data_IF_649264773821
#
_entry.id   IF_649264773821
#
_cell.length_a   1.000
_cell.length_b   1.000
_cell.length_c   1.000
_cell.angle_alpha   90.00
_cell.angle_beta   90.00
_cell.angle_gamma   90.00
#
_symmetry.space_group_name_H-M   'P 1'
#
loop_
_entity.id
_entity.type
_entity.pdbx_description
1 polymer ?
#
# COMPACT_ATOMS: atom_id res chain seq x y z
N UNK A 1 13.29 18.67 17.48
CA UNK A 1 12.40 17.78 16.05
C UNK A 1 11.67 17.13 16.20
N UNK A 2 11.65 15.91 17.23
CA UNK A 2 10.98 15.07 17.06
C UNK A 2 10.14 15.12 18.30
N UNK A 3 11.11 15.62 18.96
CA UNK A 3 10.02 16.16 20.61
C UNK A 3 8.47 16.92 20.00
N UNK A 4 9.51 17.65 19.16
CA UNK A 4 8.21 18.86 18.88
C UNK A 4 7.22 18.23 18.14
N UNK A 5 7.53 17.31 16.91
CA UNK A 5 6.49 16.65 16.63
C UNK A 5 5.50 15.64 17.31
N UNK A 6 6.42 15.41 18.86
CA UNK A 6 5.35 13.99 19.52
C UNK A 6 4.65 15.06 20.61
N UNK A 7 4.71 16.38 20.88
CA UNK A 7 3.86 17.35 21.30
C UNK A 7 3.22 17.34 21.31
N UNK A 8 2.97 17.85 19.86
CA UNK A 8 1.89 18.29 19.11
C UNK A 8 0.51 17.31 19.72
N UNK A 9 1.00 15.85 19.02
CA UNK A 9 -0.16 14.72 19.19
C UNK A 9 0.05 13.78 20.56
N UNK A 10 -1.13 13.90 21.35
CA UNK A 10 -1.28 12.94 22.79
C UNK A 10 -0.87 11.23 21.77
N UNK A 11 -0.51 10.32 22.78
CA UNK A 11 -0.94 9.08 22.74
C UNK A 11 -2.20 8.80 22.21
N UNK A 12 -3.32 9.28 22.88
CA UNK A 12 -4.53 9.25 22.87
C UNK A 12 -5.24 9.62 21.30
N UNK A 13 -4.47 10.82 20.60
CA UNK A 13 -4.69 10.94 19.53
C UNK A 13 -4.27 10.16 18.25
N UNK A 14 -2.90 9.69 18.67
CA UNK A 14 -2.46 9.22 17.40
C UNK A 14 -3.60 7.33 18.01
N UNK A 15 -4.01 7.30 18.55
CA UNK A 15 -4.70 5.69 18.89
C UNK A 15 -5.82 6.08 17.82
N UNK A 16 -6.41 6.88 18.05
CA UNK A 16 -7.82 7.08 17.62
C UNK A 16 -7.89 7.30 16.09
N UNK A 17 -6.48 7.98 15.45
CA UNK A 17 -5.81 8.19 14.15
C UNK A 17 -5.70 6.96 13.42
N UNK A 18 -5.03 5.95 14.16
CA UNK A 18 -5.32 4.37 13.81
C UNK A 18 -6.32 3.90 13.98
N UNK A 19 -7.15 3.96 14.58
CA UNK A 19 -8.46 3.25 14.67
C UNK A 19 -9.28 4.01 13.82
N UNK A 20 -9.10 4.58 13.46
CA UNK A 20 -10.15 5.81 12.21
C UNK A 20 -9.86 5.30 11.07
N UNK A 21 -8.36 4.62 10.71
CA UNK A 21 -8.27 4.53 9.57
C UNK A 21 -8.15 3.22 9.32
N UNK A 22 -8.15 2.03 10.54
CA UNK A 22 -8.60 0.70 10.36
C UNK A 22 -9.98 0.27 9.81
N UNK A 23 -11.04 1.31 10.51
CA UNK A 23 -12.54 1.73 10.00
C UNK A 23 -12.85 1.92 8.90
N UNK A 24 -11.59 2.51 8.17
CA UNK A 24 -12.13 2.55 6.73
C UNK A 24 -12.48 1.33 5.96
N UNK A 25 -13.96 1.76 5.15
CA UNK A 25 -14.16 0.35 4.03
C UNK A 25 -13.46 -0.10 3.06
N UNK A 26 -13.60 -1.45 3.24
CA UNK A 26 -13.02 -2.16 1.87
C UNK A 26 -13.64 -2.62 1.18
N UNK A 27 -14.31 -2.65 -0.10
CA UNK A 27 -15.53 -3.84 -0.56
C UNK A 27 -14.55 -4.77 -1.11
N UNK A 28 -15.30 -5.83 -1.14
CA UNK A 28 -15.30 -6.98 -1.69
C UNK A 28 -14.16 -6.73 -3.16
N UNK A 29 -14.84 -6.15 -3.91
CA UNK A 29 -13.74 -5.92 -5.77
C UNK A 29 -12.97 -5.26 -4.75
N UNK A 30 -12.43 -4.37 -4.25
CA UNK A 30 -11.29 -3.92 -3.55
C UNK A 30 -10.15 -4.86 -3.25
N UNK A 31 -10.83 -5.74 -2.05
CA UNK A 31 -10.25 -6.35 -2.11
C UNK A 31 -9.51 -7.77 -2.88
N UNK A 32 -10.29 -7.95 -3.73
CA UNK A 32 -9.91 -8.78 -4.95
C UNK A 32 -9.34 -8.19 -5.68
N UNK A 33 -8.98 -6.53 -5.99
CA UNK A 33 -8.17 -5.93 -7.01
C UNK A 33 -6.95 -5.94 -6.20
N UNK A 34 -6.59 -6.09 -4.72
CA UNK A 34 -5.62 -6.47 -4.07
C UNK A 34 -4.96 -7.74 -4.37
N UNK A 35 -5.50 -8.35 -4.30
CA UNK A 35 -5.47 -9.72 -4.50
C UNK A 35 -4.81 -10.32 -5.75
N UNK A 36 -5.24 -9.53 -6.71
CA UNK A 36 -5.13 -10.09 -8.26
C UNK A 36 -3.62 -9.07 -7.98
N UNK A 37 -3.29 -7.95 -7.38
CA UNK A 37 -2.06 -7.52 -8.08
C UNK A 37 -1.01 -8.35 -7.25
N UNK A 38 -1.55 -8.86 -6.01
CA UNK A 38 -0.60 -9.60 -4.79
C UNK A 38 -0.36 -10.82 -5.87
N UNK A 39 -1.42 -11.40 -6.71
CA UNK A 39 -1.01 -12.77 -7.46
C UNK A 39 -0.46 -12.40 -8.77
N UNK A 40 -0.26 -11.25 -9.76
CA UNK A 40 0.62 -11.01 -10.50
C UNK A 40 2.03 -10.82 -10.31
N UNK A 41 2.20 -10.02 -8.66
CA UNK A 41 3.94 -10.30 -8.13
C UNK A 41 4.14 -11.18 -8.03
N UNK A 42 3.06 -12.38 -7.71
CA UNK A 42 4.29 -13.79 -7.33
C UNK A 42 4.39 -14.64 -8.66
N UNK A 43 3.68 -14.23 -9.76
CA UNK A 43 3.70 -14.70 -11.11
C UNK A 43 5.09 -14.20 -11.58
N UNK A 44 5.20 -12.92 -11.53
CA UNK A 44 6.49 -12.01 -12.30
C UNK A 44 7.67 -11.59 -11.64
N UNK A 45 7.59 -12.20 -10.37
CA UNK A 45 8.82 -12.20 -9.31
C UNK A 45 8.70 -13.26 -8.19
N UNK A 46 10.09 -13.57 -8.31
CA UNK A 46 10.38 -15.34 -7.38
C UNK A 46 10.20 -14.78 -6.19
N UNK A 47 10.08 -13.33 -5.38
CA UNK A 47 10.27 -13.21 -4.10
C UNK A 47 8.85 -12.60 -3.64
N UNK A 48 7.99 -12.45 -4.77
CA UNK A 48 6.90 -11.70 -4.94
C UNK A 48 6.44 -10.95 -3.12
N UNK A 49 5.30 -10.83 -3.18
CA UNK A 49 5.05 -10.02 -2.40
C UNK A 49 4.03 -10.83 -1.22
N UNK A 50 4.89 -11.07 0.18
CA UNK A 50 4.09 -11.79 1.28
C UNK A 50 2.31 -11.48 1.50
N UNK A 51 1.69 -12.41 1.83
CA UNK A 51 0.34 -11.68 2.50
C UNK A 51 0.14 -10.45 3.82
N UNK A 52 1.50 -10.65 4.23
CA UNK A 52 1.64 -9.63 5.36
C UNK A 52 2.06 -8.02 4.72
N UNK A 53 2.73 -8.27 3.58
CA UNK A 53 3.22 -7.49 2.84
C UNK A 53 1.75 -6.50 2.09
N UNK A 54 0.44 -7.46 1.78
CA UNK A 54 -0.42 -7.12 1.48
C UNK A 54 -1.39 -6.46 2.35
N UNK A 55 -1.47 -7.25 3.26
CA UNK A 55 -1.83 -6.70 4.45
C UNK A 55 -1.36 -4.97 4.71
N UNK A 56 -0.25 -5.54 4.40
CA UNK A 56 0.48 -3.65 4.94
C UNK A 56 0.23 -2.42 3.92
N UNK A 57 0.07 -3.02 2.56
CA UNK A 57 -0.63 -2.28 1.87
C UNK A 57 -2.10 -2.13 1.82
N UNK A 58 -2.91 -2.51 2.36
CA UNK A 58 -4.16 -2.05 2.75
C UNK A 58 -4.55 -1.24 3.58
N UNK A 59 -3.56 -1.80 4.88
CA UNK A 59 -3.11 -0.39 5.82
C UNK A 59 -3.25 0.65 5.45
N UNK A 60 -2.05 0.92 4.77
CA UNK A 60 -1.86 2.06 3.85
C UNK A 60 -2.32 2.73 3.03
N UNK A 61 -3.64 2.24 2.44
CA UNK A 61 -4.25 2.32 1.70
C UNK A 61 -5.43 2.95 2.34
N UNK A 62 -5.76 2.63 3.38
CA UNK A 62 -7.13 2.73 4.40
C UNK A 62 -6.31 4.69 4.89
N UNK A 63 -5.42 4.57 5.22
CA UNK A 63 -4.62 5.70 5.99
C UNK A 63 -4.61 6.96 4.91
N UNK A 64 -4.49 6.66 3.76
CA UNK A 64 -4.33 7.18 2.46
C UNK A 64 -5.65 8.07 1.83
N UNK A 65 -6.32 7.05 2.24
CA UNK A 65 -8.24 7.36 2.20
C UNK A 65 -8.52 8.30 3.23
N UNK A 66 -8.04 8.14 4.46
CA UNK A 66 -8.44 8.69 5.43
C UNK A 66 -7.78 9.98 5.15
N UNK A 67 -6.76 10.33 4.50
CA UNK A 67 -5.93 11.71 4.90
C UNK A 67 -6.93 12.08 3.94
N UNK A 68 -7.73 12.03 2.70
CA UNK A 68 -7.87 12.51 1.81
C UNK A 68 -9.66 12.62 2.17
N UNK A 69 -9.94 13.01 3.52
CA UNK A 69 -11.36 12.93 3.67
C UNK A 69 -12.53 11.97 3.34
N UNK A 70 -11.82 10.63 2.97
CA UNK A 70 -12.66 9.26 2.67
C UNK A 70 -12.93 8.29 3.67
N UNK A 71 -14.17 7.41 4.01
CA UNK A 71 -14.39 6.50 4.45
C UNK A 71 -14.28 5.23 4.16
N UNK A 72 -14.10 4.93 2.69
CA UNK A 72 -14.06 3.83 1.78
C UNK A 72 -12.51 3.83 0.76
N UNK A 73 -12.01 2.92 1.08
CA UNK A 73 -10.70 2.73 0.12
C UNK A 73 -11.09 2.61 -1.76
N UNK A 74 -10.58 3.66 -2.63
CA UNK A 74 -10.68 3.56 -3.60
C UNK A 74 -9.38 2.89 -4.59
N UNK A 75 -9.49 2.26 -5.63
CA UNK A 75 -8.13 2.03 -6.37
C UNK A 75 -7.11 2.25 -6.48
N UNK A 76 -7.32 3.97 -6.62
CA UNK A 76 -6.60 5.10 -6.40
C UNK A 76 -5.87 5.07 -5.40
N UNK A 77 -6.50 4.41 -4.40
CA UNK A 77 -5.50 4.69 -3.07
C UNK A 77 -4.56 3.18 -3.24
N UNK A 78 -4.88 2.36 -3.96
CA UNK A 78 -4.06 1.92 -3.59
C UNK A 78 -2.77 1.83 -4.92
N UNK A 79 -3.19 2.35 -5.48
CA UNK A 79 -1.93 2.86 -6.68
C UNK A 79 -0.92 3.98 -6.29
N UNK A 80 -1.60 4.71 -5.31
CA UNK A 80 -0.82 5.63 -4.76
C UNK A 80 0.52 5.01 -4.01
N UNK A 81 -0.45 4.49 -2.91
CA UNK A 81 0.72 3.56 -1.69
C UNK A 81 1.47 3.13 -2.46
N UNK A 82 0.78 2.24 -3.68
CA UNK A 82 1.59 0.83 -3.91
C UNK A 82 3.27 1.14 -4.43
N UNK A 83 3.33 2.25 -5.01
CA UNK A 83 4.30 3.09 -5.89
C UNK A 83 5.43 2.96 -4.12
N UNK A 84 5.29 3.53 -3.36
CA UNK A 84 6.30 3.38 -2.09
C UNK A 84 6.29 1.82 -1.55
N UNK A 85 5.07 1.40 -1.33
CA UNK A 85 5.67 0.45 -0.45
C UNK A 85 5.93 -0.83 -1.09
N UNK A 86 5.37 -1.00 -2.21
CA UNK A 86 5.70 -2.10 -3.40
C UNK A 86 7.10 -1.96 -3.60
N UNK A 87 7.47 -0.37 -4.26
CA UNK A 87 8.78 -0.62 -5.06
C UNK A 87 9.71 -1.00 -4.04
N UNK A 88 9.83 -0.48 -3.14
CA UNK A 88 11.37 -0.76 -2.01
C UNK A 88 10.98 -2.47 -1.73
N UNK A 89 9.81 -3.40 -1.37
CA UNK A 89 10.17 -4.74 -2.11
C UNK A 89 10.77 -5.66 -3.22
N UNK A 90 10.22 -5.03 -4.38
CA UNK A 90 10.46 -5.04 -5.43
C UNK A 90 12.04 -4.81 -5.94
N UNK A 91 12.67 -4.35 -5.18
CA UNK A 91 13.83 -3.47 -5.65
C UNK A 91 15.09 -4.34 -5.09
N UNK A 92 15.81 -4.63 -6.72
CA UNK A 92 16.90 -5.65 -6.19
C UNK A 92 18.50 -4.96 -6.53
N UNK A 93 18.49 -4.41 -5.21
CA UNK A 93 19.44 -3.37 -5.11
C UNK A 93 21.12 -4.62 -5.26
N UNK A 94 21.27 -5.28 -5.48
CA UNK A 94 22.47 -6.23 -5.64
C UNK A 94 22.73 -6.87 -7.56
N UNK A 95 21.59 -5.68 -8.03
CA UNK A 95 21.38 -6.24 -9.37
C UNK A 95 21.53 -4.79 -10.35
N UNK A 96 22.43 -4.11 -10.64
CA UNK A 96 22.29 -2.95 -11.49
C UNK A 96 21.78 -3.02 -12.79
N UNK A 97 20.96 -4.17 -13.19
CA UNK A 97 21.13 -4.30 -14.77
C UNK A 97 19.45 -4.68 -14.66
N UNK A 98 18.82 -4.84 -12.98
CA UNK A 98 17.65 -5.29 -13.15
C UNK A 98 16.69 -4.20 -12.92
N UNK A 99 15.68 -4.26 -13.58
CA UNK A 99 14.66 -2.54 -13.44
C UNK A 99 14.47 -2.57 -12.12
N UNK A 100 14.31 -1.18 -11.82
CA UNK A 100 14.23 -0.58 -10.64
C UNK A 100 12.86 -1.05 -10.23
N UNK A 101 12.41 -1.23 -8.72
CA UNK A 101 11.10 -1.60 -8.16
C UNK A 101 10.13 -0.66 -8.56
N UNK A 102 10.39 1.07 -8.59
CA UNK A 102 9.16 1.59 -9.23
C UNK A 102 8.41 1.35 -11.20
N UNK A 103 9.25 0.64 -11.62
CA UNK A 103 8.92 0.63 -13.11
C UNK A 103 8.43 -1.08 -12.62
N UNK A 104 8.81 -2.26 -11.97
CA UNK A 104 7.77 -3.28 -11.60
C UNK A 104 6.67 -3.14 -11.07
N UNK A 105 6.67 -1.98 -10.17
CA UNK A 105 5.34 -1.58 -9.41
C UNK A 105 3.99 -1.23 -10.75
N UNK A 106 4.90 -0.52 -11.63
CA UNK A 106 4.11 0.51 -12.59
C UNK A 106 3.63 -0.70 -13.67
N UNK A 107 4.54 -1.61 -13.95
CA UNK A 107 4.11 -2.67 -14.92
C UNK A 107 2.95 -3.83 -14.59
N UNK A 108 2.88 -3.94 -13.14
CA UNK A 108 2.03 -4.15 -12.32
C UNK A 108 0.44 -4.33 -12.42
N UNK A 109 0.60 -2.30 -12.24
CA UNK A 109 -0.52 -1.83 -11.84
C UNK A 109 -1.56 -2.01 -13.29
N UNK A 110 -0.46 -1.63 -14.21
CA UNK A 110 -1.07 -1.94 -15.37
C UNK A 110 -1.66 -2.88 -15.74
N UNK A 111 -1.13 -4.44 -15.69
CA UNK A 111 -1.24 -5.37 -16.06
C UNK A 111 -3.13 -5.93 -15.16
N UNK A 112 -3.02 -5.27 -14.15
CA UNK A 112 -4.57 -5.76 -13.32
C UNK A 112 -5.62 -4.87 -13.77
N UNK A 113 -6.49 -4.71 -13.94
CA UNK A 113 -7.67 -3.91 -14.14
C UNK A 113 -7.91 -3.35 -13.16
N UNK A 114 -8.20 -2.15 -12.49
CA UNK A 114 -9.35 -1.10 -11.68
C UNK A 114 -10.81 -1.78 -11.71
N UNK A 115 -11.35 -2.28 -10.59
CA UNK A 115 -13.07 -2.43 -10.39
C UNK A 115 -13.84 -1.55 -11.13
#
# INVERSE_FOLDING_TARGET
LLSEVTSALSEGDLRRMQEAAASVHASEALIDYLQDILAVCRQRHRQGLSPRAGLGLLRAAKAWALIGGRDSVLPEDIQAVGDSVMAHRLDSPFDPAAPDGRSLVRDILRAVPAP
#
